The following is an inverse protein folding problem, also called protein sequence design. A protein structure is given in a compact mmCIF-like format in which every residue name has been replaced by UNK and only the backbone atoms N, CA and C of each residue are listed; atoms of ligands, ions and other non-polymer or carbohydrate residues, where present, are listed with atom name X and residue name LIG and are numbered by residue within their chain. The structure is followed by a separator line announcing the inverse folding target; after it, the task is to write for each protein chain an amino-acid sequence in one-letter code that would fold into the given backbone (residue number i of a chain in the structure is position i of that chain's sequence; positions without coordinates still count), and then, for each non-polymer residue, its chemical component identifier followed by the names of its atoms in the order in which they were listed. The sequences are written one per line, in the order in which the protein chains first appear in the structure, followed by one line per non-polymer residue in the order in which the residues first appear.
data_IF_055174250805
#
_entry.id   IF_055174250805
#
_cell.length_a   1.000
_cell.length_b   1.000
_cell.length_c   1.000
_cell.angle_alpha   90.00
_cell.angle_beta   90.00
_cell.angle_gamma   90.00
#
_symmetry.space_group_name_H-M   'P 1'
#
loop_
_entity.id
_entity.type
_entity.pdbx_description
1 polymer ?
#
# COMPACT_ATOMS: atom_id res chain seq x y z
N UNK A 1 -13.55 3.94 -15.25
CA UNK A 1 -13.94 3.24 -13.63
C UNK A 1 -12.64 3.10 -12.62
N UNK A 2 -12.01 3.91 -11.75
CA UNK A 2 -11.05 3.41 -10.86
C UNK A 2 -11.51 2.02 -10.31
N UNK A 3 -10.95 0.68 -10.66
CA UNK A 3 -11.28 -0.44 -9.73
C UNK A 3 -10.56 -0.11 -9.07
N UNK A 4 -10.72 -0.19 -7.45
CA UNK A 4 -10.20 -0.19 -6.39
C UNK A 4 -9.97 -1.31 -5.89
N UNK A 5 -8.72 -1.55 -5.77
CA UNK A 5 -8.05 -2.70 -5.26
C UNK A 5 -8.30 -2.97 -3.96
N UNK A 6 -7.92 -1.72 -2.67
CA UNK A 6 -7.90 -2.41 -1.42
C UNK A 6 -8.19 -1.17 -0.80
N UNK A 7 -9.28 -0.84 0.04
CA UNK A 7 -9.60 0.18 1.10
C UNK A 7 -8.54 -0.59 2.17
N UNK A 8 -7.46 -0.19 3.39
CA UNK A 8 -6.72 0.11 3.80
C UNK A 8 -7.58 0.70 5.54
N UNK A 9 -7.78 0.93 6.24
CA UNK A 9 -8.11 1.56 7.55
C UNK A 9 -7.40 0.58 8.95
N UNK A 10 -6.12 2.06 9.15
CA UNK A 10 -4.97 1.46 10.55
C UNK A 10 -5.60 2.14 11.46
N UNK A 11 -4.70 1.14 12.61
CA UNK A 11 -5.23 1.27 13.75
C UNK A 11 -5.06 2.85 14.15
N UNK A 12 -4.06 3.46 13.81
CA UNK A 12 -4.13 5.05 13.73
C UNK A 12 -4.54 5.86 13.53
N UNK A 13 -5.85 5.62 13.03
CA UNK A 13 -7.23 6.04 12.26
C UNK A 13 -6.93 6.46 10.67
N UNK A 14 -5.66 6.41 10.40
CA UNK A 14 -5.38 6.43 8.87
C UNK A 14 -6.44 6.02 8.28
N UNK A 15 -6.95 6.51 6.68
CA UNK A 15 -7.26 5.59 5.79
C UNK A 15 -6.52 5.99 4.34
N UNK A 16 -6.12 4.45 3.83
CA UNK A 16 -5.58 4.66 2.45
C UNK A 16 -6.12 3.14 1.46
N UNK A 17 -6.30 3.77 0.12
CA UNK A 17 -7.04 3.55 -0.97
C UNK A 17 -5.88 2.71 -1.75
N UNK A 18 -5.25 1.39 -2.16
CA UNK A 18 -4.59 1.02 -3.38
C UNK A 18 -5.56 0.96 -4.54
N UNK A 19 -5.25 1.53 -5.48
CA UNK A 19 -6.27 2.11 -6.91
C UNK A 19 -5.21 1.49 -7.68
N UNK A 20 -5.59 1.60 -9.30
CA UNK A 20 -4.73 1.40 -10.40
C UNK A 20 -4.47 3.28 -10.82
N UNK A 21 -3.73 3.37 -11.32
CA UNK A 21 -2.50 4.73 -11.88
C UNK A 21 -3.39 4.56 -13.34
N UNK A 22 -3.28 5.62 -14.21
CA UNK A 22 -3.66 5.93 -15.38
C UNK A 22 -3.16 5.07 -16.51
N UNK A 23 -1.88 4.27 -16.11
CA UNK A 23 -0.90 2.91 -16.61
C UNK A 23 -1.59 2.02 -16.63
N UNK A 24 -1.84 1.80 -15.03
CA UNK A 24 -3.31 0.48 -14.63
C UNK A 24 -2.24 0.06 -13.59
N UNK A 25 -1.26 0.18 -13.20
CA UNK A 25 -0.45 -0.02 -12.01
C UNK A 25 -1.01 0.43 -10.63
N UNK A 26 -0.80 -0.22 -9.67
CA UNK A 26 -1.03 0.09 -8.42
C UNK A 26 -0.81 1.09 -7.66
N UNK A 27 -1.24 2.18 -7.05
CA UNK A 27 -0.99 3.24 -6.54
C UNK A 27 -1.70 3.43 -4.91
N UNK A 28 -0.60 4.42 -4.38
CA UNK A 28 -1.44 4.10 -2.89
C UNK A 28 -1.48 6.07 -2.89
N UNK A 29 -2.85 5.79 -2.00
CA UNK A 29 -3.88 7.21 -1.84
C UNK A 29 -4.46 7.13 -0.46
N UNK A 30 -3.60 7.90 0.18
CA UNK A 30 -3.78 8.39 1.62
C UNK A 30 -5.14 9.35 1.58
N UNK A 31 -5.66 8.86 1.78
CA UNK A 31 -7.47 9.51 2.04
C UNK A 31 -7.27 10.73 3.05
N UNK A 32 -6.36 10.46 4.29
CA UNK A 32 -6.70 11.50 5.11
C UNK A 32 -5.81 12.50 5.04
N UNK A 33 -6.76 13.71 4.89
CA UNK A 33 -5.69 14.58 4.47
C UNK A 33 -4.20 15.31 5.38
N UNK A 34 -4.19 14.82 6.34
CA UNK A 34 -3.35 15.34 7.54
C UNK A 34 -2.40 14.23 7.70
N UNK A 35 -1.86 13.32 6.74
CA UNK A 35 -1.41 12.16 6.95
C UNK A 35 -0.76 12.18 5.08
N UNK A 36 -0.57 12.88 4.66
CA UNK A 36 -0.79 12.67 2.99
C UNK A 36 0.89 12.33 2.54
N UNK A 37 0.86 11.29 1.70
CA UNK A 37 1.95 10.54 0.91
C UNK A 37 2.77 11.21 0.05
N UNK A 38 3.28 12.44 0.03
CA UNK A 38 3.88 13.48 -0.61
C UNK A 38 4.99 12.96 -1.75
N UNK A 39 5.09 11.59 -1.35
CA UNK A 39 6.14 11.11 -2.77
C UNK A 39 5.99 9.61 -2.92
N UNK A 40 6.42 9.78 -4.14
CA UNK A 40 6.20 8.17 -4.31
C UNK A 40 7.74 6.95 -3.35
N UNK A 41 8.44 7.35 -2.99
CA UNK A 41 8.88 6.97 -1.72
C UNK A 41 8.32 6.92 -0.44
N UNK A 42 7.70 8.16 0.47
CA UNK A 42 7.06 8.11 1.48
C UNK A 42 5.64 6.83 1.15
N UNK A 43 5.33 6.76 -0.26
CA UNK A 43 4.34 5.67 -0.25
C UNK A 43 4.91 4.13 -0.43
N UNK A 44 6.24 4.20 -1.20
CA UNK A 44 6.88 2.88 -0.92
C UNK A 44 7.38 2.55 0.68
N UNK A 45 7.80 3.49 1.40
CA UNK A 45 7.56 3.49 2.66
C UNK A 45 7.00 2.27 3.83
N UNK A 46 5.76 3.49 3.34
CA UNK A 46 4.72 2.94 4.19
C UNK A 46 4.04 1.73 3.67
N UNK A 47 3.72 1.44 2.85
CA UNK A 47 3.71 -0.17 1.84
C UNK A 47 4.28 -1.10 2.61
N UNK A 48 5.88 -1.15 2.52
CA UNK A 48 6.69 -1.88 3.24
C UNK A 48 6.43 -2.02 4.88
N UNK A 49 5.97 -0.44 5.33
CA UNK A 49 5.71 -0.98 7.12
C UNK A 49 4.04 -1.95 7.06
N UNK A 50 2.90 -1.98 6.31
CA UNK A 50 1.96 -2.02 6.07
C UNK A 50 2.29 -3.72 5.83
N UNK A 51 2.99 -3.80 4.87
CA UNK A 51 3.41 -5.48 4.45
C UNK A 51 4.14 -6.11 5.75
N UNK A 52 5.09 -5.24 6.43
CA UNK A 52 5.50 -5.83 7.81
C UNK A 52 4.60 -6.43 8.91
N UNK A 53 3.56 -5.46 9.49
CA UNK A 53 2.40 -5.07 10.14
C UNK A 53 1.48 -6.36 9.86
N UNK A 54 1.31 -6.86 8.46
CA UNK A 54 0.50 -7.97 8.12
C UNK A 54 0.76 -9.12 8.34
N UNK A 55 2.59 -9.49 8.18
CA UNK A 55 2.84 -10.80 7.74
C UNK A 55 3.80 -11.24 9.02
N UNK A 56 4.37 -9.76 9.86
CA UNK A 56 5.02 -9.83 11.13
C UNK A 56 6.78 -10.01 10.52
N UNK A 57 6.52 -9.80 9.32
CA UNK A 57 8.06 -10.08 8.88
C UNK A 57 8.50 -8.85 8.04
N UNK A 58 9.65 -8.01 8.18
CA UNK A 58 9.98 -7.17 7.18
C UNK A 58 10.29 -7.27 5.66
N UNK A 59 9.77 -6.45 4.61
CA UNK A 59 10.01 -6.71 3.51
C UNK A 59 11.33 -7.36 2.74
N UNK A 60 11.13 -8.14 2.03
CA UNK A 60 12.51 -8.60 1.45
C UNK A 60 13.48 -8.80 0.64
N UNK A 61 12.63 -7.79 -0.01
CA UNK A 61 13.40 -7.02 -1.28
C UNK A 61 13.94 -6.05 -1.47
N UNK A 62 15.06 -5.95 -0.71
CA UNK A 62 16.23 -4.67 -0.49
C UNK A 62 15.94 -3.65 -1.46
N UNK A 63 15.78 -3.85 -2.62
CA UNK A 63 16.01 -3.17 -4.39
C UNK A 63 14.51 -2.65 -5.38
N UNK A 64 13.14 -3.46 -4.13
CA UNK A 64 12.16 -3.50 -4.89
C UNK A 64 11.59 -2.25 -5.45
N UNK A 65 10.79 -2.15 -6.49
CA UNK A 65 10.08 -0.62 -6.56
C UNK A 65 8.82 -0.42 -5.90
N UNK A 66 8.67 0.77 -6.01
CA UNK A 66 7.23 1.27 -5.41
C UNK A 66 5.86 0.04 -5.77
N UNK A 67 5.98 0.00 -7.07
CA UNK A 67 5.02 -1.23 -7.76
C UNK A 67 5.33 -2.27 -7.22
N UNK A 68 6.70 -3.22 -7.28
CA UNK A 68 6.58 -3.99 -6.69
C UNK A 68 6.32 -3.70 -5.26
N UNK A 69 6.49 -3.43 -4.41
CA UNK A 69 6.38 -3.62 -2.75
C UNK A 69 4.65 -3.11 -2.63
N UNK A 70 4.11 -2.86 -3.73
CA UNK A 70 2.19 -2.30 -3.52
C UNK A 70 1.97 -3.72 -4.02
N UNK A 71 2.79 -4.42 -4.81
CA UNK A 71 1.78 -5.48 -6.18
C UNK A 71 2.63 -6.62 -4.60
N UNK A 72 3.14 -7.30 -3.68
CA UNK A 72 3.54 -8.17 -2.97
C UNK A 72 2.66 -7.77 -1.95
N UNK A 73 2.23 -6.65 -1.29
CA UNK A 73 0.96 -6.17 -0.16
C UNK A 73 -0.06 -6.66 -1.09
N UNK A 74 -0.37 -6.25 -1.91
CA UNK A 74 -1.50 -7.01 -2.30
C UNK A 74 -2.31 -8.14 -2.35
N UNK A 75 -1.19 -8.91 -2.99
CA UNK A 75 -1.00 -10.18 -2.84
C UNK A 75 -1.39 -11.10 -1.60
N UNK A 76 -0.57 -10.71 -0.45
CA UNK A 76 -0.32 -10.73 0.63
C UNK A 76 -2.24 -10.22 1.44
N UNK A 77 -2.18 -8.63 1.40
CA UNK A 77 -3.37 -8.60 1.81
C UNK A 77 -4.42 -9.68 1.98
N UNK A 78 -4.89 -9.66 0.23
CA UNK A 78 -5.98 -10.47 -0.69
C UNK A 78 -6.14 -11.88 0.07
N UNK A 79 -4.99 -12.93 0.49
CA UNK A 79 -4.69 -14.04 1.21
C UNK A 79 -5.15 -13.68 3.04
N UNK A 80 -5.35 -12.44 3.09
CA UNK A 80 -5.56 -12.44 4.95
C UNK A 80 -6.89 -11.88 5.03
N UNK A 81 -7.83 -11.87 3.71
CA UNK A 81 -9.43 -10.92 3.62
C UNK A 81 -10.12 -12.32 4.18
N UNK A 82 -11.71 -11.99 4.56
CA UNK A 82 -12.06 -13.27 5.37
C UNK A 82 -12.98 -13.89 4.28
#
# INVERSE_FOLDING_TARGET
MAEIGLWIQTDQGESLLIKKDPNGYPDLVSLSPHLALPDIQAKKEKVKALYEKLTGKGYPHAHATTRQVLWDFLEVAIQHLP
#
